data_IF_434535972152
#
_entry.id   IF_434535972152
#
_cell.length_a   1.000
_cell.length_b   1.000
_cell.length_c   1.000
_cell.angle_alpha   90.00
_cell.angle_beta   90.00
_cell.angle_gamma   90.00
#
_symmetry.space_group_name_H-M   'P 1'
#
loop_
_entity.id
_entity.type
_entity.pdbx_description
1 polymer ?
#
# COMPACT_ATOMS: atom_id res chain seq x y z
N UNK A 1 66.90 34.09 44.80
CA UNK A 1 66.33 33.49 43.32
C UNK A 1 65.07 33.05 42.85
N UNK A 2 64.16 33.33 42.37
CA UNK A 2 63.22 33.41 42.23
C UNK A 2 62.65 31.98 41.32
N UNK A 3 61.51 30.72 41.60
CA UNK A 3 60.50 30.30 41.01
C UNK A 3 61.16 29.62 40.24
N UNK A 4 61.38 28.02 40.48
CA UNK A 4 60.89 26.78 39.71
C UNK A 4 59.88 25.41 40.55
N UNK A 5 58.99 26.22 40.55
CA UNK A 5 57.83 25.31 40.73
C UNK A 5 56.32 26.20 40.51
N UNK A 6 55.86 25.71 39.17
CA UNK A 6 54.13 25.89 38.95
C UNK A 6 53.87 25.45 37.55
N UNK A 7 54.61 24.44 36.35
CA UNK A 7 54.20 23.84 35.30
C UNK A 7 53.78 23.11 35.04
N UNK A 8 53.90 21.91 35.84
CA UNK A 8 53.49 20.69 36.07
C UNK A 8 52.55 20.26 36.69
N UNK A 9 51.69 21.20 36.69
CA UNK A 9 50.11 20.42 37.67
C UNK A 9 49.36 20.84 36.00
N UNK A 10 49.21 22.36 35.69
CA UNK A 10 48.42 22.29 34.30
C UNK A 10 48.57 21.56 32.78
N UNK A 11 49.93 20.93 32.90
CA UNK A 11 49.89 19.96 31.63
C UNK A 11 49.22 18.28 31.92
N UNK A 12 49.34 18.72 32.82
CA UNK A 12 48.25 16.95 33.09
C UNK A 12 47.05 17.38 33.65
N UNK A 13 46.61 18.17 34.11
CA UNK A 13 44.99 18.16 34.00
C UNK A 13 44.18 18.63 31.77
N UNK A 14 45.54 19.35 31.33
CA UNK A 14 45.19 19.26 29.97
C UNK A 14 45.28 17.87 29.11
N UNK A 15 46.01 17.37 29.32
CA UNK A 15 46.50 15.45 28.79
C UNK A 15 44.92 14.81 29.39
N UNK A 16 44.36 14.98 30.55
CA UNK A 16 43.21 14.61 31.39
C UNK A 16 42.01 15.31 30.41
N UNK A 17 42.02 16.70 30.15
CA UNK A 17 40.96 16.62 29.59
C UNK A 17 40.87 16.80 27.91
N UNK A 18 41.79 16.23 27.21
CA UNK A 18 42.11 15.93 25.44
C UNK A 18 41.34 14.44 25.46
N UNK A 19 42.27 13.63 26.57
CA UNK A 19 41.75 12.42 26.56
C UNK A 19 39.99 11.86 26.71
N UNK A 20 39.46 12.95 28.01
CA UNK A 20 38.12 13.27 27.82
C UNK A 20 37.64 13.13 27.05
N UNK A 21 37.86 14.35 26.16
CA UNK A 21 37.32 14.87 24.85
C UNK A 21 37.29 13.70 23.69
N UNK A 22 38.56 13.30 23.51
CA UNK A 22 38.88 12.43 22.56
C UNK A 22 37.77 10.89 22.62
N UNK A 23 37.27 10.59 24.17
CA UNK A 23 36.64 9.44 24.68
C UNK A 23 34.83 10.07 23.96
N UNK A 24 34.80 11.31 24.69
CA UNK A 24 33.45 11.80 24.38
C UNK A 24 33.15 11.44 22.54
N UNK A 25 33.88 12.02 21.98
CA UNK A 25 34.62 12.40 20.18
C UNK A 25 33.94 10.52 19.97
N UNK A 26 34.69 9.59 20.38
CA UNK A 26 34.69 8.46 19.91
C UNK A 26 33.06 7.87 20.42
N UNK A 27 32.45 7.94 21.48
CA UNK A 27 30.92 7.56 22.33
C UNK A 27 29.84 8.49 21.00
N UNK A 28 30.07 9.41 20.42
CA UNK A 28 29.25 10.42 20.08
C UNK A 28 29.45 9.40 18.47
N UNK A 29 30.31 9.55 17.80
CA UNK A 29 30.48 8.80 16.39
C UNK A 29 30.09 6.93 16.53
N UNK A 30 30.02 6.30 17.78
CA UNK A 30 29.29 4.72 17.99
C UNK A 30 27.57 5.39 17.75
N UNK A 31 27.51 6.15 19.00
CA UNK A 31 26.16 6.90 19.08
C UNK A 31 25.13 7.23 18.01
N UNK A 32 26.21 8.29 16.55
CA UNK A 32 25.41 8.15 15.39
C UNK A 32 25.43 6.99 14.74
N UNK A 33 26.11 5.97 14.68
CA UNK A 33 26.45 4.80 14.07
C UNK A 33 25.40 3.97 13.75
N UNK A 34 24.88 3.76 15.49
CA UNK A 34 24.00 3.02 15.61
C UNK A 34 22.74 4.03 15.69
N UNK A 35 22.29 5.35 15.94
CA UNK A 35 21.12 6.07 15.28
C UNK A 35 20.72 5.60 13.64
N UNK A 36 21.77 5.86 13.26
CA UNK A 36 21.68 5.25 11.81
C UNK A 36 21.29 3.78 11.56
N UNK A 37 22.13 3.00 11.78
CA UNK A 37 21.10 1.60 12.01
C UNK A 37 19.62 1.89 12.49
N UNK A 38 19.34 2.03 13.56
CA UNK A 38 17.93 2.63 13.92
C UNK A 38 16.80 2.82 12.92
N UNK A 39 17.18 3.85 12.17
CA UNK A 39 16.55 4.64 10.99
C UNK A 39 16.32 3.46 10.03
N UNK A 40 17.34 2.99 9.56
CA UNK A 40 17.05 1.67 8.97
C UNK A 40 16.68 0.92 9.16
N UNK A 41 16.33 0.18 10.21
CA UNK A 41 15.47 -0.57 10.37
C UNK A 41 14.34 -0.57 11.24
N UNK A 42 13.62 0.89 11.15
CA UNK A 42 12.64 1.23 11.28
C UNK A 42 11.89 1.67 9.97
N UNK A 43 12.77 1.70 8.85
CA UNK A 43 12.37 2.48 7.32
C UNK A 43 11.64 0.98 6.89
N UNK A 44 12.97 -0.36 6.97
CA UNK A 44 12.92 -1.44 6.60
C UNK A 44 11.19 -2.38 7.18
N UNK A 45 11.36 -2.04 8.57
CA UNK A 45 9.98 -2.39 9.87
C UNK A 45 8.85 -1.77 9.10
N UNK A 46 8.86 -0.74 9.01
CA UNK A 46 7.60 0.12 8.06
C UNK A 46 7.16 -0.27 6.93
N UNK A 47 8.24 -0.45 5.89
CA UNK A 47 7.94 -1.10 4.04
C UNK A 47 7.31 -2.58 4.38
N UNK A 48 8.01 -3.28 5.66
CA UNK A 48 7.07 -4.48 5.62
C UNK A 48 5.85 -4.30 5.90
N UNK A 49 5.27 -3.72 7.21
CA UNK A 49 3.94 -3.91 8.24
C UNK A 49 3.46 -2.88 6.33
N UNK A 50 3.59 -2.23 5.46
CA UNK A 50 3.09 -1.77 4.82
C UNK A 50 2.68 -2.62 3.66
N UNK A 51 3.60 -3.35 3.12
CA UNK A 51 3.45 -4.84 2.53
C UNK A 51 2.42 -5.86 2.66
N UNK A 52 2.83 -5.80 4.00
CA UNK A 52 1.66 -6.72 4.74
C UNK A 52 0.63 -6.62 5.29
N UNK A 53 0.13 -4.92 5.18
CA UNK A 53 -1.24 -4.31 5.67
C UNK A 53 -1.97 -4.56 4.31
N UNK A 54 -1.26 -4.10 2.88
CA UNK A 54 -2.23 -4.21 1.58
C UNK A 54 -2.29 -5.51 1.22
N UNK A 55 -1.48 -6.81 1.57
CA UNK A 55 -1.66 -7.82 1.28
C UNK A 55 -2.99 -8.50 2.33
N UNK A 56 -3.46 -8.01 3.77
CA UNK A 56 -4.57 -8.05 4.09
C UNK A 56 -5.83 -7.58 3.56
N UNK A 57 -5.54 -6.48 2.97
CA UNK A 57 -6.88 -5.84 2.09
C UNK A 57 -7.00 -6.74 1.24
N UNK A 58 -6.22 -7.28 -0.07
CA UNK A 58 -6.22 -7.79 -1.15
C UNK A 58 -6.99 -9.14 -0.24
N UNK A 59 -6.39 -9.84 0.53
CA UNK A 59 -7.50 -10.90 0.90
C UNK A 59 -8.64 -11.06 1.56
N UNK A 60 -8.88 -9.93 2.26
CA UNK A 60 -10.29 -9.63 2.34
C UNK A 60 -11.26 -9.41 1.54
N UNK A 61 -10.91 -8.61 0.82
CA UNK A 61 -11.51 -8.54 -0.04
C UNK A 61 -11.78 -9.33 -1.18
N UNK A 62 -10.94 -10.09 -1.93
CA UNK A 62 -11.10 -11.37 -2.33
C UNK A 62 -12.13 -12.42 -1.52
N UNK A 63 -12.03 -12.76 -0.05
CA UNK A 63 -12.57 -13.66 0.55
C UNK A 63 -14.23 -12.91 0.74
N UNK A 64 -14.19 -11.60 0.81
CA UNK A 64 -15.53 -10.87 0.85
C UNK A 64 -15.93 -11.03 -0.61
N UNK A 65 -15.52 -11.06 -2.01
CA UNK A 65 -16.11 -11.09 -3.29
C UNK A 65 -16.62 -12.66 -3.55
N UNK A 66 -15.70 -13.40 -2.68
CA UNK A 66 -15.80 -15.12 -2.73
C UNK A 66 -17.08 -15.37 -2.08
N UNK A 67 -17.55 -14.76 -1.11
CA UNK A 67 -18.95 -15.11 -0.30
C UNK A 67 -19.84 -15.05 -1.15
N UNK A 68 -19.85 -14.17 -1.75
CA UNK A 68 -20.74 -13.61 -2.84
C UNK A 68 -21.24 -14.57 -4.09
N UNK A 69 -20.29 -14.58 -4.31
CA UNK A 69 -20.29 -15.80 -5.83
C UNK A 69 -21.04 -17.23 -5.10
N UNK A 70 -21.04 -18.08 -4.36
CA UNK A 70 -21.24 -18.64 -3.43
C UNK A 70 -23.01 -18.78 -3.17
N UNK A 71 -23.26 -17.50 -3.23
CA UNK A 71 -24.88 -16.78 -2.87
C UNK A 71 -25.55 -17.83 -4.00
N UNK A 72 -26.18 -18.88 -3.31
CA UNK A 72 -27.34 -19.90 -3.78
C UNK A 72 -29.02 -19.37 -4.32
N UNK A 73 -28.83 -18.21 -3.98
CA UNK A 73 -30.65 -17.80 -4.05
C UNK A 73 -30.21 -16.10 -4.40
N UNK A 74 -29.03 -15.60 -4.90
CA UNK A 74 -29.27 -14.10 -5.16
C UNK A 74 -29.33 -14.41 -7.05
N UNK A 75 -29.75 -13.03 -7.35
CA UNK A 75 -30.08 -13.17 -8.88
C UNK A 75 -28.62 -12.53 -8.96
N UNK A 76 -28.09 -12.66 -10.74
CA UNK A 76 -26.52 -12.51 -11.37
C UNK A 76 -26.24 -10.59 -11.13
N UNK A 77 -27.86 -10.33 -11.29
CA UNK A 77 -27.20 -8.56 -11.20
C UNK A 77 -26.93 -8.04 -9.60
N UNK A 78 -27.61 -8.93 -8.77
CA UNK A 78 -27.34 -8.20 -7.23
C UNK A 78 -26.11 -8.80 -6.78
N UNK A 79 -25.74 -10.40 -7.53
CA UNK A 79 -24.06 -10.67 -7.25
C UNK A 79 -23.27 -9.90 -7.78
N UNK A 80 -22.84 -9.18 -9.07
CA UNK A 80 -22.27 -8.33 -9.53
C UNK A 80 -22.39 -6.87 -8.76
N UNK A 81 -23.69 -6.51 -8.36
CA UNK A 81 -23.88 -4.77 -7.59
C UNK A 81 -22.79 -5.06 -6.35
N UNK A 82 -23.26 -6.43 -5.50
CA UNK A 82 -22.62 -6.48 -4.43
C UNK A 82 -20.91 -6.29 -4.33
N UNK A 83 -19.92 -7.12 -5.87
CA UNK A 83 -18.95 -7.36 -6.49
C UNK A 83 -18.44 -6.13 -6.38
N UNK A 84 -19.20 -5.46 -7.14
CA UNK A 84 -18.36 -3.55 -7.27
C UNK A 84 -18.51 -3.00 -6.33
N UNK A 85 -19.27 -3.09 -5.17
CA UNK A 85 -19.39 -1.98 -3.90
C UNK A 85 -18.01 -2.53 -3.19
N UNK A 86 -17.48 -3.82 -3.33
CA UNK A 86 -16.74 -4.37 -2.42
C UNK A 86 -15.22 -4.28 -3.15
N UNK A 87 -15.48 -4.08 -4.29
CA UNK A 87 -13.60 -3.89 -4.86
C UNK A 87 -12.91 -2.44 -4.39
N UNK A 88 -13.49 -1.23 -4.09
CA UNK A 88 -12.84 -0.23 -3.28
C UNK A 88 -12.32 -0.71 -2.12
N UNK A 89 -12.08 -1.96 -1.18
CA UNK A 89 -11.92 -2.47 0.32
C UNK A 89 -10.81 -2.75 -0.28
N UNK A 90 -10.93 -3.91 -1.22
CA UNK A 90 -8.97 -4.19 -1.48
C UNK A 90 -7.71 -3.04 -2.34
N UNK A 91 -8.04 -1.37 -2.26
CA UNK A 91 -6.81 -0.89 -2.51
C UNK A 91 -7.12 -0.15 -1.58
N UNK A 92 -5.48 0.89 -1.99
CA UNK A 92 -4.56 1.93 -0.96
C UNK A 92 -5.74 2.52 -0.55
N UNK A 93 -6.26 3.10 -0.77
CA UNK A 93 -7.34 4.05 -0.97
C UNK A 93 -8.84 3.97 -0.94
N UNK A 94 -9.26 3.20 -0.49
CA UNK A 94 -10.43 2.44 0.06
C UNK A 94 -11.84 3.84 -0.31
N UNK A 95 -11.17 5.25 0.53
CA UNK A 95 -12.33 5.69 0.37
C UNK A 95 -12.37 6.68 -0.94
N UNK A 96 -11.56 6.95 -2.05
CA UNK A 96 -11.13 7.75 -3.10
C UNK A 96 -11.20 6.67 -3.65
N UNK A 97 -11.43 5.09 -4.05
CA UNK A 97 -11.41 4.41 -4.62
C UNK A 97 -12.88 3.99 -5.26
N UNK A 98 -13.34 4.23 -6.41
CA UNK A 98 -14.88 3.94 -6.95
C UNK A 98 -14.42 2.98 -8.64
N UNK A 99 -15.47 1.78 -8.55
CA UNK A 99 -15.46 0.88 -9.60
C UNK A 99 -16.37 0.81 -10.54
N UNK A 100 -16.59 0.34 -11.62
CA UNK A 100 -17.45 0.09 -12.48
C UNK A 100 -17.37 -1.49 -13.29
N UNK A 101 -18.28 -1.39 -13.62
CA UNK A 101 -18.64 -2.88 -14.70
C UNK A 101 -19.55 -2.55 -15.91
N UNK A 102 -18.99 -2.48 -16.73
CA UNK A 102 -19.75 -2.68 -18.41
C UNK A 102 -19.61 -3.90 -18.99
N UNK A 103 -21.22 -4.84 -18.43
CA UNK A 103 -21.40 -5.71 -19.38
C UNK A 103 -22.96 -5.57 -20.06
N UNK A 104 -22.71 -6.53 -20.94
CA UNK A 104 -23.94 -6.49 -22.17
C UNK A 104 -24.90 -4.95 -22.25
N UNK A 105 -24.56 -4.08 -22.03
CA UNK A 105 -25.01 -2.97 -21.87
C UNK A 105 -25.84 -2.76 -20.63
N UNK A 106 -25.35 -3.36 -19.78
CA UNK A 106 -25.65 -3.41 -18.33
C UNK A 106 -24.33 -2.43 -17.70
N UNK A 107 -24.81 -1.42 -16.84
CA UNK A 107 -23.31 -0.85 -16.21
C UNK A 107 -24.00 -0.56 -14.64
N UNK A 108 -22.51 -1.44 -13.32
CA UNK A 108 -22.77 -1.75 -12.24
C UNK A 108 -21.57 -0.98 -11.34
N UNK A 109 -22.05 -0.09 -10.65
CA UNK A 109 -21.07 0.99 -10.53
C UNK A 109 -21.16 1.12 -8.97
N UNK A 110 -19.59 1.57 -8.47
CA UNK A 110 -20.22 2.34 -6.91
C UNK A 110 -20.87 3.04 -6.46
N UNK A 111 -21.38 3.08 -5.42
CA UNK A 111 -22.15 4.51 -4.68
C UNK A 111 -21.38 6.00 -4.99
N UNK A 112 -19.86 5.70 -5.16
CA UNK A 112 -19.32 7.13 -5.44
C UNK A 112 -19.03 7.47 -6.64
N UNK A 113 -19.40 6.63 -7.88
CA UNK A 113 -18.94 6.64 -9.00
C UNK A 113 -18.65 8.23 -9.55
N UNK A 114 -17.77 7.93 -9.67
CA UNK A 114 -17.03 9.82 -11.12
C UNK A 114 -15.87 8.93 -11.76
N UNK A 115 -16.37 9.05 -13.10
CA UNK A 115 -15.02 8.79 -14.06
C UNK A 115 -14.27 10.10 -13.69
N UNK A 116 -12.67 9.44 -13.85
CA UNK A 116 -11.45 10.05 -13.66
C UNK A 116 -10.38 9.77 -14.68
N UNK A 117 -9.27 10.50 -14.77
CA UNK A 117 -8.05 10.24 -15.96
C UNK A 117 -7.35 8.95 -14.65
N UNK A 118 -7.53 9.31 -14.09
CA UNK A 118 -6.26 8.18 -13.36
C UNK A 118 -7.15 6.69 -12.78
N UNK A 119 -7.00 5.59 -13.59
CA UNK A 119 -7.89 4.82 -14.31
C UNK A 119 -6.77 3.32 -14.12
N UNK A 120 -7.96 2.22 -13.99
CA UNK A 120 -7.41 0.98 -14.22
C UNK A 120 -8.45 -0.03 -14.77
N UNK A 121 -7.93 -0.99 -16.00
CA UNK A 121 -9.37 -1.89 -16.35
C UNK A 121 -8.64 -3.01 -16.53
N UNK A 122 -9.69 -4.18 -16.39
CA UNK A 122 -9.51 -5.11 -17.05
C UNK A 122 -10.25 -5.90 -17.92
N UNK A 123 -10.48 -6.44 -19.07
CA UNK A 123 -11.00 -7.08 -19.73
C UNK A 123 -12.41 -8.43 -19.19
N UNK A 124 -13.26 -8.39 -18.90
CA UNK A 124 -14.08 -9.83 -18.97
C UNK A 124 -13.98 -10.55 -20.21
N UNK A 125 -14.08 -12.10 -19.69
CA UNK A 125 -13.76 -12.58 -21.17
C UNK A 125 -14.45 -14.03 -20.81
N UNK A 126 -15.16 -14.75 -21.87
CA UNK A 126 -15.83 -15.45 -22.16
C UNK A 126 -15.15 -16.70 -23.13
N UNK A 127 -14.64 -17.71 -22.47
CA UNK A 127 -13.49 -18.35 -23.19
C UNK A 127 -12.13 -17.19 -24.19
N UNK A 128 -12.22 -16.76 -25.46
CA UNK A 128 -11.54 -15.54 -26.14
C UNK A 128 -12.21 -14.63 -26.43
N UNK A 129 -13.57 -14.82 -26.29
CA UNK A 129 -14.78 -12.86 -26.41
C UNK A 129 -14.31 -12.14 -25.38
N UNK A 130 -14.14 -11.43 -25.44
CA UNK A 130 -14.27 -9.82 -24.79
C UNK A 130 -15.92 -9.80 -24.65
N UNK A 131 -16.51 -9.66 -23.47
CA UNK A 131 -17.71 -9.66 -23.04
C UNK A 131 -18.47 -8.32 -22.37
N UNK A 132 -17.27 -7.70 -21.81
CA UNK A 132 -17.18 -6.78 -20.43
C UNK A 132 -15.86 -6.00 -20.21
N UNK A 133 -16.14 -4.93 -19.69
CA UNK A 133 -14.84 -4.02 -19.07
C UNK A 133 -15.24 -4.02 -17.36
N UNK A 134 -14.42 -4.06 -16.71
CA UNK A 134 -14.37 -3.98 -15.14
C UNK A 134 -13.09 -2.86 -15.28
N UNK A 135 -13.54 -1.63 -14.65
CA UNK A 135 -12.49 -0.79 -14.28
C UNK A 135 -12.51 0.05 -12.98
N UNK A 136 -11.62 0.67 -12.82
CA UNK A 136 -11.50 0.76 -10.80
C UNK A 136 -10.66 2.51 -11.13
N UNK A 137 -11.16 3.41 -10.94
CA UNK A 137 -11.04 4.72 -10.74
C UNK A 137 -10.41 5.71 -9.40
N UNK A 138 -9.86 6.85 -9.62
CA UNK A 138 -9.14 7.23 -8.04
C UNK A 138 -9.69 8.24 -8.53
N UNK A 139 -10.59 8.77 -7.15
CA UNK A 139 -11.19 10.21 -7.35
C UNK A 139 -9.88 11.06 -6.62
N UNK A 140 -10.19 12.45 -6.69
CA UNK A 140 -9.51 13.40 -6.77
C UNK A 140 -9.10 13.63 -5.17
N UNK A 141 -7.97 13.51 -4.81
CA UNK A 141 -7.83 13.87 -3.02
C UNK A 141 -6.16 14.67 -2.96
N UNK A 142 -5.89 14.92 -1.40
CA UNK A 142 -5.07 15.76 -1.33
C UNK A 142 -4.21 15.19 -0.72
N UNK A 143 -4.48 13.69 -0.30
CA UNK A 143 -3.67 12.86 -0.12
C UNK A 143 -2.58 11.79 -1.08
N UNK A 144 -3.06 11.92 -2.34
CA UNK A 144 -2.57 10.70 -2.89
C UNK A 144 -1.45 11.41 -3.90
N UNK A 145 -0.75 10.21 -3.94
CA UNK A 145 0.51 10.43 -5.08
C UNK A 145 0.21 9.77 -6.53
N UNK A 146 0.10 11.13 -7.03
CA UNK A 146 -0.13 10.89 -8.27
C UNK A 146 0.91 10.41 -9.51
N UNK A 147 2.19 10.20 -9.28
CA UNK A 147 2.73 9.72 -9.90
C UNK A 147 2.95 7.89 -9.87
N UNK A 148 2.40 6.93 -8.87
CA UNK A 148 2.17 6.24 -8.59
C UNK A 148 1.12 5.90 -8.09
N UNK A 149 -0.45 6.25 -8.89
CA UNK A 149 -1.65 5.87 -8.38
C UNK A 149 -1.94 4.69 -7.79
N UNK A 150 -1.64 3.37 -8.47
CA UNK A 150 -1.85 2.61 -8.25
C UNK A 150 -0.73 1.59 -7.89
N UNK A 151 -0.90 0.40 -7.10
CA UNK A 151 0.05 -0.71 -6.66
C UNK A 151 0.00 -1.75 -7.87
N UNK A 152 1.01 -2.36 -7.97
CA UNK A 152 1.42 -3.34 -9.24
C UNK A 152 0.27 -4.94 -8.98
N UNK A 153 -0.01 -4.88 -7.58
CA UNK A 153 -0.62 -5.94 -7.01
C UNK A 153 -2.39 -5.56 -7.26
N UNK A 154 -2.27 -4.28 -6.95
CA UNK A 154 -4.00 -4.16 -7.00
C UNK A 154 -4.26 -4.23 -8.32
N UNK A 155 -3.33 -4.04 -9.72
CA UNK A 155 -3.52 -4.53 -11.07
C UNK A 155 -3.98 -6.19 -11.56
N UNK A 156 -3.19 -6.80 -10.07
CA UNK A 156 -3.54 -8.37 -10.30
C UNK A 156 -4.92 -8.87 -9.79
N UNK A 157 -4.76 -8.02 -8.78
CA UNK A 157 -6.53 -8.11 -8.08
C UNK A 157 -7.60 -7.67 -8.71
N UNK A 158 -7.44 -6.86 -9.94
CA UNK A 158 -8.95 -6.47 -10.56
C UNK A 158 -8.88 -7.01 -12.10
N UNK A 159 -7.40 -7.70 -12.44
CA UNK A 159 -7.63 -8.72 -12.95
C UNK A 159 -7.89 -10.13 -12.50
N UNK A 160 -8.24 -10.79 -11.32
CA UNK A 160 -8.37 -11.72 -11.09
C UNK A 160 -9.89 -11.83 -10.74
N UNK A 161 -10.39 -10.31 -10.08
CA UNK A 161 -11.90 -10.14 -9.97
C UNK A 161 -12.62 -10.46 -11.45
N UNK A 162 -11.72 -9.63 -12.32
CA UNK A 162 -12.24 -9.82 -14.03
C UNK A 162 -12.94 -11.54 -14.39
N UNK A 163 -11.86 -12.20 -13.61
CA UNK A 163 -12.07 -13.91 -14.27
C UNK A 163 -13.15 -13.91 -13.62
N UNK A 164 -13.06 -13.85 -12.08
CA UNK A 164 -14.22 -14.52 -11.18
C UNK A 164 -15.80 -13.70 -11.53
N UNK A 165 -15.82 -12.45 -12.12
CA UNK A 165 -17.24 -11.92 -12.84
C UNK A 165 -17.27 -12.77 -14.35
N UNK A 166 -16.05 -13.64 -14.87
CA UNK A 166 -16.49 -13.82 -16.14
C UNK A 166 -17.34 -15.42 -15.98
N UNK A 167 -16.35 -16.41 -15.29
CA UNK A 167 -16.78 -17.53 -14.69
C UNK A 167 -18.45 -17.45 -13.67
N UNK A 168 -18.43 -16.73 -13.57
CA UNK A 168 -19.98 -16.43 -12.54
C UNK A 168 -21.10 -16.10 -13.62
N UNK A 169 -20.60 -15.38 -14.73
CA UNK A 169 -21.72 -15.12 -15.80
C UNK A 169 -21.53 -16.18 -16.80
N UNK A 170 -20.86 -17.03 -17.58
CA UNK A 170 -20.97 -18.10 -17.57
C UNK A 170 -21.65 -18.73 -16.98
N UNK A 171 -21.47 -19.08 -16.07
CA UNK A 171 -22.20 -20.33 -14.71
C UNK A 171 -23.83 -20.09 -14.54
N UNK A 172 -24.04 -18.95 -14.45
CA UNK A 172 -25.50 -18.42 -14.50
C UNK A 172 -26.44 -18.38 -15.66
N UNK A 173 -25.47 -18.63 -16.84
CA UNK A 173 -26.53 -18.31 -17.95
C UNK A 173 -27.97 -19.32 -18.44
#
# INVERSE_FOLDING_TARGET
>A
MRSKKDTNADSTSKADLLDALKGAHEQIQQLKNSLDEYKWLEGALRRRTFELSERLKELDCLYAISSKLVAPTSSLQKILADIINLIPCGWQYPKSTCARLAFNGYEYCTSNFSETKLKQSAFIRQGKKRIGVLEVFLLPSPILDKHQPFLPQEKQLLNLIAIWIGIIIDYRK
#
